data_IF_626732862304
#
_entry.id   IF_626732862304
#
_cell.length_a   1.000
_cell.length_b   1.000
_cell.length_c   1.000
_cell.angle_alpha   90.00
_cell.angle_beta   90.00
_cell.angle_gamma   90.00
#
_symmetry.space_group_name_H-M   'P 1'
#
loop_
_entity.id
_entity.type
_entity.pdbx_description
1 polymer ?
#
# COMPACT_ATOMS: atom_id res chain seq x y z
N UNK A 1 -3.06 -21.73 4.15
CA UNK A 1 -3.26 -21.87 6.36
C UNK A 1 -3.77 -20.76 6.34
N UNK A 2 -5.04 -21.05 6.49
CA UNK A 2 -6.19 -19.79 7.30
C UNK A 2 -6.69 -20.53 8.58
N UNK A 3 -6.91 -21.58 8.08
CA UNK A 3 -8.06 -22.00 9.58
C UNK A 3 -6.36 -22.36 10.67
N UNK A 4 -5.67 -22.37 10.68
CA UNK A 4 -4.46 -22.84 10.98
C UNK A 4 -4.39 -21.15 12.41
N UNK A 5 -4.64 -20.19 11.86
CA UNK A 5 -4.73 -18.85 12.26
C UNK A 5 -5.88 -18.92 13.20
N UNK A 6 -6.99 -19.39 13.20
CA UNK A 6 -8.40 -19.26 14.13
C UNK A 6 -7.76 -20.23 15.16
N UNK A 7 -7.29 -21.68 14.83
CA UNK A 7 -6.53 -22.14 16.09
C UNK A 7 -5.23 -21.45 17.21
N UNK A 8 -4.91 -20.98 16.82
CA UNK A 8 -3.98 -20.10 17.55
C UNK A 8 -4.35 -18.30 18.10
N UNK A 9 -5.81 -18.29 18.02
CA UNK A 9 -6.89 -17.07 18.52
C UNK A 9 -6.11 -15.98 17.83
N UNK A 10 -6.05 -16.39 16.50
CA UNK A 10 -5.95 -14.83 15.20
C UNK A 10 -7.13 -15.06 14.84
N UNK A 11 -7.55 -13.40 15.29
CA UNK A 11 -8.60 -12.64 14.04
C UNK A 11 -8.24 -12.66 12.74
N UNK A 12 -8.75 -12.31 12.03
CA UNK A 12 -9.63 -12.00 10.67
C UNK A 12 -8.17 -10.69 10.66
N UNK A 13 -7.82 -9.70 9.71
CA UNK A 13 -6.90 -9.15 9.79
C UNK A 13 -7.88 -8.04 9.22
N UNK A 14 -8.74 -7.66 8.72
CA UNK A 14 -10.35 -6.82 8.38
C UNK A 14 -11.03 -6.87 9.58
N UNK A 15 -10.78 -7.61 11.05
CA UNK A 15 -11.44 -7.49 11.75
C UNK A 15 -10.33 -6.43 13.06
N UNK A 16 -9.11 -6.15 12.58
CA UNK A 16 -8.46 -5.44 13.89
C UNK A 16 -9.28 -4.06 13.59
N UNK A 17 -9.01 -3.20 15.08
CA UNK A 17 -9.62 -1.88 15.30
C UNK A 17 -8.75 -0.66 14.17
N UNK A 18 -7.66 -1.06 14.08
CA UNK A 18 -7.27 -0.04 13.38
C UNK A 18 -7.44 0.15 11.57
N UNK A 19 -8.32 -1.17 11.15
CA UNK A 19 -7.70 -1.37 10.03
C UNK A 19 -8.76 -0.21 8.82
N UNK A 20 -9.61 0.79 9.39
CA UNK A 20 -10.01 1.55 8.75
C UNK A 20 -9.11 2.67 8.39
N UNK A 21 -7.88 2.68 9.14
CA UNK A 21 -6.67 3.87 8.33
C UNK A 21 -6.19 3.02 7.37
N UNK A 22 -6.49 1.64 6.98
CA UNK A 22 -5.32 1.02 5.75
C UNK A 22 -6.28 0.88 4.98
N UNK A 23 -7.68 0.13 5.10
CA UNK A 23 -8.88 -0.29 4.11
C UNK A 23 -10.36 0.54 4.15
N UNK A 24 -11.12 0.64 2.90
CA UNK A 24 -12.00 1.22 3.45
C UNK A 24 -12.86 0.34 3.25
N UNK A 25 -14.28 0.01 3.91
CA UNK A 25 -14.80 -0.98 3.90
C UNK A 25 -16.32 -0.40 3.49
N UNK A 26 -16.72 -0.70 2.46
CA UNK A 26 -18.05 -0.31 2.14
C UNK A 26 -19.26 -1.61 2.24
N UNK A 27 -19.60 -1.45 3.82
CA UNK A 27 -20.88 -2.40 3.93
C UNK A 27 -22.16 -2.83 3.01
N UNK A 28 -22.84 -1.84 2.43
CA UNK A 28 -23.48 -1.63 0.99
C UNK A 28 -23.52 -2.44 0.27
N UNK A 29 -22.18 -2.85 -0.31
CA UNK A 29 -21.84 -3.95 -0.98
C UNK A 29 -21.82 -5.41 -0.92
N UNK A 30 -21.84 -5.81 1.37
CA UNK A 30 -21.80 -7.26 1.26
C UNK A 30 -22.94 -7.68 1.27
N UNK A 31 -22.94 -8.94 1.93
CA UNK A 31 -24.26 -9.66 1.30
C UNK A 31 -24.99 -9.35 2.73
N UNK A 32 -26.63 -8.97 2.06
CA UNK A 32 -27.51 -8.60 3.43
C UNK A 32 -27.27 -10.22 4.83
N UNK A 33 -26.42 -9.38 6.01
CA UNK A 33 -26.79 -9.88 7.28
C UNK A 33 -25.45 -10.56 7.05
N UNK A 34 -24.20 -10.16 6.33
CA UNK A 34 -23.07 -10.99 6.41
C UNK A 34 -22.17 -9.27 7.58
N UNK A 35 -22.66 -8.50 7.63
CA UNK A 35 -22.11 -7.14 7.76
C UNK A 35 -21.23 -7.30 9.45
N UNK A 36 -21.85 -8.34 10.11
CA UNK A 36 -21.45 -8.77 11.40
C UNK A 36 -20.12 -9.70 11.36
N UNK A 37 -19.54 -10.29 10.27
CA UNK A 37 -18.41 -10.63 9.97
C UNK A 37 -16.80 -9.74 9.43
N UNK A 38 -17.42 -8.35 9.14
CA UNK A 38 -16.59 -7.08 9.22
C UNK A 38 -16.49 -6.44 10.34
N UNK A 39 -17.13 -6.55 11.80
CA UNK A 39 -17.33 -6.00 12.78
C UNK A 39 -15.44 -5.80 13.21
N UNK A 40 -15.46 -4.88 14.09
CA UNK A 40 -14.30 -4.57 14.57
C UNK A 40 -14.17 -5.26 15.50
N UNK A 41 -13.10 -5.68 16.30
CA UNK A 41 -12.76 -6.54 17.10
C UNK A 41 -12.20 -5.11 18.07
N UNK A 42 -11.84 -4.92 19.33
CA UNK A 42 -11.65 -3.92 20.30
C UNK A 42 -10.25 -3.92 20.71
N UNK A 43 -9.50 -2.70 20.81
CA UNK A 43 -8.02 -2.84 21.42
C UNK A 43 -7.74 -3.63 22.59
N UNK A 44 -9.13 -4.17 23.15
CA UNK A 44 -8.54 -4.53 24.33
C UNK A 44 -8.58 -6.66 24.09
N UNK A 45 -8.94 -6.62 23.00
CA UNK A 45 -9.32 -7.98 21.98
C UNK A 45 -8.22 -8.34 21.25
N UNK A 46 -7.49 -7.25 20.86
CA UNK A 46 -6.51 -7.37 19.44
C UNK A 46 -5.90 -6.30 19.56
N UNK A 47 -4.57 -7.01 20.53
CA UNK A 47 -2.93 -6.49 20.11
C UNK A 47 -2.16 -6.86 18.98
N UNK A 48 -2.25 -5.49 18.11
CA UNK A 48 -1.49 -5.60 17.16
C UNK A 48 0.14 -5.55 17.09
N UNK A 49 0.64 -6.61 17.51
CA UNK A 49 2.26 -7.50 17.81
C UNK A 49 2.78 -7.22 16.24
N UNK A 50 2.12 -6.69 14.79
CA UNK A 50 2.60 -6.40 13.37
C UNK A 50 1.99 -5.46 13.22
N UNK A 51 2.39 -4.40 11.84
CA UNK A 51 1.90 -3.64 11.11
C UNK A 51 0.35 -4.39 9.79
N UNK A 52 -0.52 -3.67 9.58
CA UNK A 52 -0.88 -4.25 8.56
C UNK A 52 -0.62 -4.47 7.35
N UNK A 53 -0.45 -5.87 7.25
CA UNK A 53 -0.06 -6.54 5.75
C UNK A 53 -0.90 -7.07 5.26
N UNK A 54 -1.33 -6.45 3.77
CA UNK A 54 -1.78 -6.79 2.95
C UNK A 54 -1.75 -7.99 2.16
N UNK A 55 -0.43 -8.43 1.91
CA UNK A 55 -0.49 -9.68 1.74
C UNK A 55 -0.24 -11.13 2.29
N UNK A 56 -0.39 -11.06 3.55
CA UNK A 56 -0.77 -12.62 4.05
C UNK A 56 -1.98 -13.02 3.89
N UNK A 57 -2.12 -14.42 4.61
CA UNK A 57 -3.61 -15.53 4.25
C UNK A 57 -4.77 -15.26 5.04
N UNK A 58 -4.54 -14.42 5.91
CA UNK A 58 -5.37 -13.93 6.99
C UNK A 58 -6.58 -12.93 6.68
N UNK A 59 -6.58 -12.02 5.68
CA UNK A 59 -7.68 -11.46 4.97
C UNK A 59 -8.61 -12.44 4.01
N UNK A 60 -10.31 -12.31 4.63
CA UNK A 60 -10.62 -13.02 3.76
C UNK A 60 -10.30 -13.02 2.30
N UNK A 61 -10.35 -13.33 0.90
CA UNK A 61 -10.45 -12.97 -0.45
C UNK A 61 -11.21 -12.01 -0.28
N UNK A 62 -10.85 -10.84 -1.01
CA UNK A 62 -12.24 -9.45 -1.65
C UNK A 62 -13.38 -10.15 -1.85
N UNK A 63 -13.14 -10.89 -2.57
CA UNK A 63 -14.33 -11.85 -3.26
C UNK A 63 -15.63 -12.69 -2.29
N UNK A 64 -14.88 -13.53 -0.99
CA UNK A 64 -15.25 -14.24 -0.37
C UNK A 64 -16.68 -14.60 -0.32
N UNK A 65 -17.04 -13.32 0.25
CA UNK A 65 -18.48 -12.22 1.09
C UNK A 65 -19.25 -11.42 -0.10
N UNK A 66 -19.16 -11.47 -0.89
CA UNK A 66 -19.68 -10.08 -1.78
C UNK A 66 -21.01 -10.47 -2.32
N UNK A 67 -21.81 -9.54 -2.37
CA UNK A 67 -23.30 -9.38 -3.08
C UNK A 67 -23.15 -9.53 -4.17
N UNK A 68 -22.03 -9.12 -5.39
CA UNK A 68 -21.73 -9.26 -6.47
C UNK A 68 -19.80 -8.98 -6.29
N UNK A 69 -19.10 -10.12 -7.17
CA UNK A 69 -17.37 -10.54 -7.66
C UNK A 69 -17.02 -9.09 -7.61
N UNK A 70 -16.91 -8.05 -7.40
CA UNK A 70 -16.16 -6.98 -7.33
C UNK A 70 -16.28 -6.11 -6.40
N UNK A 71 -15.50 -6.01 -5.40
CA UNK A 71 -15.54 -4.98 -4.03
C UNK A 71 -14.96 -3.87 -4.57
N UNK A 72 -15.17 -2.85 -4.44
CA UNK A 72 -14.13 -1.42 -4.61
C UNK A 72 -13.42 -0.97 -2.92
N UNK A 73 -12.23 -2.10 -3.01
CA UNK A 73 -11.52 -1.64 -2.26
C UNK A 73 -10.36 -0.27 -2.93
N UNK A 74 -10.70 0.53 -2.82
CA UNK A 74 -9.63 1.79 -2.99
C UNK A 74 -8.94 2.14 -1.32
N UNK A 75 -8.05 1.06 -1.82
CA UNK A 75 -6.42 0.90 -0.78
C UNK A 75 -6.03 2.44 -1.45
N UNK A 76 -5.43 3.33 -0.23
CA UNK A 76 -4.35 4.37 -0.12
C UNK A 76 -4.12 4.54 1.12
N UNK A 77 -2.65 4.74 0.88
CA UNK A 77 -1.70 4.43 2.52
C UNK A 77 -0.33 5.63 1.88
N UNK A 78 -0.17 5.77 2.96
CA UNK A 78 0.84 6.84 3.28
C UNK A 78 2.33 6.03 3.68
N UNK A 79 3.43 6.44 3.04
CA UNK A 79 4.44 5.13 4.12
C UNK A 79 5.53 6.33 4.35
N UNK A 80 6.51 6.61 4.94
CA UNK A 80 8.01 7.08 5.68
C UNK A 80 8.99 6.10 4.77
N UNK A 81 9.75 6.54 4.55
CA UNK A 81 10.33 5.11 3.70
C UNK A 81 11.91 5.83 4.20
N UNK A 82 12.87 5.34 4.81
CA UNK A 82 13.94 6.22 5.70
C UNK A 82 15.55 5.25 4.48
N UNK A 83 16.45 5.56 4.76
CA UNK A 83 17.83 5.34 3.69
C UNK A 83 17.45 4.10 3.39
N UNK A 84 18.20 3.11 2.43
CA UNK A 84 18.58 2.02 1.92
C UNK A 84 17.36 1.11 2.32
N UNK A 85 16.31 1.61 2.24
CA UNK A 85 14.98 0.88 2.40
C UNK A 85 14.52 0.21 1.20
N UNK A 86 14.15 -0.79 1.28
CA UNK A 86 13.41 -1.34 -0.47
C UNK A 86 12.00 -1.92 0.07
N UNK A 87 11.03 -1.34 -0.44
CA UNK A 87 9.38 -0.76 -0.63
C UNK A 87 9.09 -1.54 -2.03
N UNK A 88 8.42 -3.10 -1.66
CA UNK A 88 7.78 -3.86 -3.22
C UNK A 88 6.35 -3.22 -2.87
N UNK A 89 5.88 -2.69 -3.83
CA UNK A 89 4.19 -2.46 -3.73
C UNK A 89 3.74 -3.34 -4.86
N UNK A 90 3.07 -4.45 -4.58
CA UNK A 90 2.37 -5.06 -5.27
C UNK A 90 0.96 -5.01 -5.12
N UNK A 91 -0.18 -5.37 -5.89
CA UNK A 91 -1.32 -5.38 -6.33
C UNK A 91 -1.64 -6.78 -6.94
N UNK A 92 -3.37 -7.16 -7.16
CA UNK A 92 -3.60 -7.61 -7.95
C UNK A 92 -3.34 -7.88 -9.46
N UNK A 93 -3.28 -8.61 -10.26
CA UNK A 93 -3.15 -8.70 -11.44
C UNK A 93 -4.56 -8.17 -12.40
N UNK A 94 -4.02 -7.30 -13.68
CA UNK A 94 -4.82 -6.23 -14.09
C UNK A 94 -4.75 -5.06 -13.15
N UNK A 95 -4.11 -4.86 -12.21
CA UNK A 95 -4.51 -3.81 -11.25
C UNK A 95 -3.08 -2.82 -11.50
N UNK A 96 -3.45 -1.31 -11.78
CA UNK A 96 -2.39 -0.70 -11.28
C UNK A 96 -2.01 -0.29 -10.59
N UNK A 97 -0.83 1.09 -9.78
CA UNK A 97 -0.58 1.55 -8.88
C UNK A 97 0.07 3.14 -9.16
N UNK A 98 -0.73 3.97 -8.63
CA UNK A 98 -0.65 5.12 -8.72
C UNK A 98 0.11 5.78 -7.21
N UNK A 99 1.21 5.88 -7.66
CA UNK A 99 2.35 6.45 -6.34
C UNK A 99 2.13 7.90 -6.81
N UNK A 100 2.00 8.82 -5.60
CA UNK A 100 2.38 10.40 -5.68
C UNK A 100 3.33 10.82 -4.39
N UNK A 101 4.46 11.50 -4.89
CA UNK A 101 5.44 11.85 -4.14
C UNK A 101 4.80 13.11 -3.25
N UNK A 102 5.34 12.90 -1.77
CA UNK A 102 4.46 13.70 -1.17
C UNK A 102 5.45 14.85 -0.14
N UNK A 103 6.95 14.01 -0.29
CA UNK A 103 7.38 14.61 0.77
C UNK A 103 9.22 14.19 0.70
N UNK A 104 10.19 15.39 0.99
CA UNK A 104 11.48 14.77 0.60
C UNK A 104 12.65 15.12 1.72
N UNK A 105 13.21 14.59 2.43
CA UNK A 105 14.56 15.94 3.17
C UNK A 105 15.06 16.60 2.29
N UNK A 106 15.54 18.19 2.78
CA UNK A 106 15.35 19.23 2.06
C UNK A 106 16.88 19.49 1.90
N UNK A 107 17.55 20.41 0.56
CA UNK A 107 18.79 20.86 0.67
C UNK A 107 19.61 19.55 0.43
N UNK A 108 19.14 18.67 -0.02
CA UNK A 108 20.29 16.92 -0.51
C UNK A 108 20.49 17.35 -2.44
N UNK A 109 19.36 18.02 -2.72
CA UNK A 109 19.24 18.19 -4.07
C UNK A 109 20.33 18.28 -5.07
N UNK A 110 21.00 17.39 -5.94
CA UNK A 110 22.14 17.60 -6.83
C UNK A 110 21.45 16.95 -8.19
N UNK A 111 21.79 17.89 -8.95
CA UNK A 111 21.34 17.71 -10.75
C UNK A 111 21.77 15.78 -10.50
N UNK A 112 20.53 15.31 -11.43
CA UNK A 112 20.40 13.88 -12.03
C UNK A 112 20.67 12.73 -10.35
N UNK A 113 19.81 13.28 -9.36
CA UNK A 113 19.79 12.52 -7.62
C UNK A 113 21.12 11.66 -7.46
N UNK A 114 22.26 12.05 -8.06
CA UNK A 114 23.00 10.75 -8.03
C UNK A 114 23.81 9.92 -6.51
N UNK A 115 23.40 11.06 -6.04
CA UNK A 115 24.18 10.52 -4.05
C UNK A 115 23.15 10.51 -3.20
N UNK A 116 22.01 10.53 -3.69
CA UNK A 116 20.82 10.18 -2.85
C UNK A 116 19.37 10.58 -3.51
N UNK A 117 18.47 9.42 -3.14
CA UNK A 117 16.92 9.89 -3.74
C UNK A 117 16.19 9.14 -3.64
N UNK A 118 15.07 8.75 -3.80
CA UNK A 118 14.17 7.74 -4.20
C UNK A 118 13.94 7.25 -5.65
N UNK A 119 14.08 6.21 -5.85
CA UNK A 119 14.04 5.71 -6.90
C UNK A 119 12.69 4.53 -7.10
N UNK A 120 11.78 5.11 -8.52
CA UNK A 120 10.37 4.50 -8.23
C UNK A 120 10.36 3.92 -9.54
N UNK A 121 9.98 2.61 -9.90
CA UNK A 121 10.06 1.93 -10.75
C UNK A 121 8.58 1.64 -11.48
N UNK A 122 7.76 2.36 -12.70
CA UNK A 122 6.62 2.19 -12.73
C UNK A 122 6.18 1.75 -14.07
N UNK A 123 7.26 2.21 -14.89
CA UNK A 123 7.31 1.38 -16.54
C UNK A 123 7.72 -0.52 -16.24
N UNK A 124 7.14 -1.02 -17.43
CA UNK A 124 7.46 -2.37 -17.19
C UNK A 124 8.77 -2.81 -17.62
N UNK A 125 9.85 -2.13 -18.53
CA UNK A 125 10.97 -2.73 -18.28
C UNK A 125 11.63 -2.13 -17.05
N UNK A 126 11.34 -2.88 -15.89
CA UNK A 126 12.48 -2.90 -14.41
C UNK A 126 13.38 -2.78 -14.32
N UNK A 127 14.32 -3.21 -15.04
CA UNK A 127 15.75 -3.12 -15.41
C UNK A 127 16.37 -1.85 -16.11
N UNK A 128 15.63 -0.70 -16.72
CA UNK A 128 15.88 0.38 -16.24
C UNK A 128 15.58 1.25 -15.11
N UNK A 129 16.50 2.45 -15.01
CA UNK A 129 15.71 3.10 -13.54
C UNK A 129 14.72 4.26 -14.62
N UNK A 130 14.10 4.56 -13.91
CA UNK A 130 12.60 5.22 -14.32
C UNK A 130 12.91 6.51 -13.81
N UNK A 131 11.71 6.57 -12.77
CA UNK A 131 11.92 8.12 -12.27
C UNK A 131 13.09 8.24 -10.77
N UNK A 132 13.76 9.21 -10.57
CA UNK A 132 14.52 9.45 -9.48
C UNK A 132 14.02 11.14 -8.89
N UNK A 133 13.59 10.90 -7.15
CA UNK A 133 13.74 12.22 -6.85
C UNK A 133 14.33 12.29 -5.81
N UNK A 134 14.93 13.32 -5.39
CA UNK A 134 15.64 14.09 -4.57
C UNK A 134 15.44 15.39 -3.84
N UNK A 135 14.33 15.89 -4.18
CA UNK A 135 13.66 17.32 -3.38
C UNK A 135 12.31 17.47 -3.33
N UNK A 136 12.00 18.43 -2.02
CA UNK A 136 10.80 18.40 -1.64
C UNK A 136 10.11 19.11 -3.06
N UNK A 137 10.93 19.44 -4.05
CA UNK A 137 10.49 19.98 -5.29
C UNK A 137 9.82 19.63 -6.10
N UNK A 138 9.62 18.03 -6.24
CA UNK A 138 8.79 17.58 -6.71
C UNK A 138 7.31 17.30 -6.25
N UNK A 139 6.70 17.42 -5.33
CA UNK A 139 5.95 17.65 -4.58
C UNK A 139 4.52 17.68 -5.27
N UNK A 140 3.82 16.02 -5.05
CA UNK A 140 2.83 16.57 -5.92
C UNK A 140 3.01 15.60 -7.24
N UNK A 141 4.12 15.40 -7.58
CA UNK A 141 4.64 14.49 -8.61
C UNK A 141 3.32 12.49 -8.65
N UNK A 142 2.78 12.55 -9.34
CA UNK A 142 2.22 11.51 -9.69
C UNK A 142 2.25 10.55 -10.64
N UNK A 143 2.63 9.16 -10.16
CA UNK A 143 3.31 8.14 -11.62
C UNK A 143 2.26 7.43 -11.06
N UNK A 144 1.97 7.08 -12.48
CA UNK A 144 0.94 5.41 -12.84
C UNK A 144 1.83 4.43 -13.05
N UNK A 145 1.65 3.23 -12.52
CA UNK A 145 2.01 2.22 -12.94
C UNK A 145 1.74 1.47 -14.46
N UNK A 146 2.43 0.93 -15.26
CA UNK A 146 2.49 -0.11 -16.03
C UNK A 146 1.86 -1.60 -15.83
N UNK A 147 2.41 -1.61 -14.74
CA UNK A 147 2.72 -3.68 -14.17
C UNK A 147 1.81 -3.29 -13.04
N UNK A 148 1.27 -4.40 -12.48
CA UNK A 148 0.95 -4.93 -10.81
C UNK A 148 2.15 -4.51 -9.68
N UNK A 149 3.28 -4.35 -10.33
CA UNK A 149 4.69 -4.28 -8.97
C UNK A 149 5.19 -2.58 -9.12
N UNK A 150 5.49 -2.25 -8.54
CA UNK A 150 6.39 -0.84 -8.18
C UNK A 150 7.48 -1.27 -7.21
N UNK A 151 8.31 -1.75 -7.08
CA UNK A 151 9.75 -1.25 -6.77
C UNK A 151 9.81 0.35 -6.26
N UNK A 152 10.32 0.36 -4.89
CA UNK A 152 10.83 1.60 -4.79
C UNK A 152 11.60 1.70 -3.67
N UNK A 153 12.71 2.35 -4.16
CA UNK A 153 14.65 2.17 -3.72
C UNK A 153 14.63 3.38 -3.08
N UNK A 154 15.29 3.47 -2.09
CA UNK A 154 16.11 4.54 -1.34
C UNK A 154 17.16 4.67 -1.39
N UNK A 155 18.20 5.77 -1.60
CA UNK A 155 19.93 5.29 -1.41
C UNK A 155 20.04 6.98 -1.43
N UNK A 156 21.12 6.78 -0.07
CA UNK A 156 21.88 7.46 0.31
C UNK A 156 22.99 7.16 0.28
N UNK A 157 24.43 8.13 -0.15
CA UNK A 157 25.73 7.77 0.14
C UNK A 157 26.51 8.48 1.55
N UNK A 158 25.53 9.32 1.94
CA UNK A 158 26.30 10.16 3.33
C UNK A 158 25.64 10.92 4.45
N UNK A 159 24.39 11.25 3.78
CA UNK A 159 23.76 11.67 5.16
C UNK A 159 22.02 10.81 5.05
N UNK A 160 21.12 10.97 6.49
CA UNK A 160 20.11 10.66 6.60
C UNK A 160 19.07 10.81 6.08
N UNK A 161 18.28 10.34 4.75
CA UNK A 161 17.36 10.84 3.85
C UNK A 161 15.98 9.90 4.56
N UNK A 162 15.00 10.61 4.25
CA UNK A 162 12.95 10.67 4.85
C UNK A 162 12.44 11.04 3.52
N UNK A 163 11.79 10.19 2.74
CA UNK A 163 10.63 10.12 1.94
C UNK A 163 9.78 10.01 2.15
N UNK A 164 8.39 10.35 2.13
CA UNK A 164 7.07 10.57 2.40
C UNK A 164 6.12 9.93 0.72
N UNK A 165 5.90 8.89 0.67
CA UNK A 165 5.10 8.43 -0.44
C UNK A 165 3.60 8.00 -0.24
N UNK A 166 2.72 8.45 -1.00
CA UNK A 166 1.29 7.82 -0.57
C UNK A 166 1.00 7.18 -2.15
N UNK A 167 0.39 5.91 -1.79
CA UNK A 167 0.09 5.27 -2.91
C UNK A 167 -1.09 4.72 -2.94
N UNK A 168 -2.10 4.76 -4.04
CA UNK A 168 -3.05 4.11 -4.76
C UNK A 168 -3.64 3.25 -5.43
N UNK A 169 -4.41 2.32 -5.32
CA UNK A 169 -4.99 1.15 -6.37
C UNK A 169 -5.57 1.91 -7.44
N UNK A 170 -4.52 2.18 -8.77
CA UNK A 170 -5.83 2.43 -10.09
C UNK A 170 -6.19 1.26 -10.51
N UNK A 171 -7.41 0.75 -10.83
CA UNK A 171 -8.01 -0.18 -11.12
C UNK A 171 -9.08 0.32 -12.34
N UNK A 172 -9.38 -0.33 -13.44
CA UNK A 172 -10.11 -0.28 -14.82
C UNK A 172 -11.68 -0.66 -14.22
N UNK A 173 -11.33 -1.37 -12.99
CA UNK A 173 -12.60 -2.01 -12.80
C UNK A 173 -13.22 -1.80 -10.49
N UNK A 174 -12.43 -1.39 -10.00
CA UNK A 174 -12.34 -1.15 -8.72
C UNK A 174 -12.16 0.27 -8.10
N UNK A 175 -11.98 1.40 -9.02
CA UNK A 175 -12.21 2.47 -8.45
C UNK A 175 -12.96 3.61 -9.43
N UNK A 176 -13.78 3.83 -9.57
CA UNK A 176 -14.39 4.91 -10.36
C UNK A 176 -14.52 5.87 -9.44
N UNK A 177 -14.40 7.32 -9.58
CA UNK A 177 -14.42 8.76 -9.24
C UNK A 177 -16.12 9.46 -9.59
#
# INVERSE_FOLDING_TARGET
MHELGYAIGGYYTQARYDRDNFIALRLENARDGWEHHFAKESERTNYNYISYDYGTVMPYGATAVAKFSVFEVCVSATELIRNDEYLLLNVPSGSTIEVIFQNYTQNLAYDGCVWDGVKIKTLKNQRHTDYRFCSPDYYGTSLISTTNMVPVITYSIAFEITSILRYRIRNAFICTF
#
